data_IF_070094881886
#
_entry.id   IF_070094881886
#
_cell.length_a   1.000
_cell.length_b   1.000
_cell.length_c   1.000
_cell.angle_alpha   90.00
_cell.angle_beta   90.00
_cell.angle_gamma   90.00
#
_symmetry.space_group_name_H-M   'P 1'
#
loop_
_entity.id
_entity.type
_entity.pdbx_description
1 polymer ?
#
# COMPACT_ATOMS: atom_id res chain seq x y z
N UNK A 1 -54.50 57.52 -29.45
CA UNK A 1 -53.79 57.90 -28.55
C UNK A 1 -53.03 57.22 -27.47
N UNK A 2 -52.38 56.15 -27.93
CA UNK A 2 -51.54 55.04 -26.91
C UNK A 2 -50.52 55.83 -26.22
N UNK A 3 -50.89 55.69 -25.15
CA UNK A 3 -49.26 56.11 -23.97
C UNK A 3 -48.81 54.59 -23.95
N UNK A 4 -47.35 54.18 -24.45
CA UNK A 4 -46.28 53.63 -24.14
C UNK A 4 -45.46 53.29 -23.41
N UNK A 5 -45.84 52.70 -21.50
CA UNK A 5 -45.38 52.28 -20.87
C UNK A 5 -43.67 52.39 -20.81
N UNK A 6 -42.80 53.09 -20.24
CA UNK A 6 -41.45 52.98 -19.95
C UNK A 6 -40.92 51.29 -19.47
N UNK A 7 -40.34 50.37 -20.44
CA UNK A 7 -39.67 49.02 -19.79
C UNK A 7 -38.84 49.78 -18.73
N UNK A 8 -38.96 49.07 -17.54
CA UNK A 8 -37.64 49.08 -16.48
C UNK A 8 -36.64 48.32 -17.37
N UNK A 9 -35.91 48.70 -17.54
CA UNK A 9 -34.14 47.64 -17.30
C UNK A 9 -33.90 47.53 -16.01
N UNK A 10 -34.27 45.74 -15.77
CA UNK A 10 -33.60 45.58 -14.63
C UNK A 10 -32.41 45.22 -14.51
N UNK A 11 -31.77 45.63 -13.86
CA UNK A 11 -30.22 45.81 -14.15
C UNK A 11 -29.99 44.41 -12.94
N UNK A 12 -29.68 42.83 -13.59
CA UNK A 12 -29.63 41.78 -13.09
C UNK A 12 -27.96 41.96 -12.67
N UNK A 13 -27.91 42.65 -12.02
CA UNK A 13 -26.14 42.21 -11.35
C UNK A 13 -26.38 41.70 -10.68
N UNK A 14 -25.86 39.82 -10.93
CA UNK A 14 -26.02 38.83 -10.15
C UNK A 14 -24.82 39.28 -9.10
N UNK A 15 -24.87 39.28 -7.86
CA UNK A 15 -23.98 39.21 -7.44
C UNK A 15 -23.15 38.02 -6.68
N UNK A 16 -22.16 37.65 -7.11
CA UNK A 16 -21.42 36.13 -6.72
C UNK A 16 -21.54 35.86 -5.39
N UNK A 17 -22.17 35.60 -5.02
CA UNK A 17 -22.45 35.80 -3.06
C UNK A 17 -21.56 34.46 -3.01
N UNK A 18 -20.69 33.54 -3.86
CA UNK A 18 -19.62 32.70 -3.21
C UNK A 18 -19.11 33.16 -2.19
N UNK A 19 -19.18 32.66 -0.88
CA UNK A 19 -19.01 32.83 0.13
C UNK A 19 -16.65 33.30 -0.19
N UNK A 20 -16.26 34.54 -0.27
CA UNK A 20 -15.13 33.79 -0.10
C UNK A 20 -14.32 33.07 0.74
N UNK A 21 -14.34 31.79 0.53
CA UNK A 21 -13.73 30.73 1.27
C UNK A 21 -12.11 31.54 1.94
N UNK A 22 -12.22 32.35 3.21
CA UNK A 22 -11.07 32.26 3.49
C UNK A 22 -9.94 30.98 3.79
N UNK A 23 -9.41 30.39 3.12
CA UNK A 23 -8.66 29.25 3.25
C UNK A 23 -7.44 29.72 4.53
N UNK A 24 -8.15 29.00 5.69
CA UNK A 24 -7.23 29.19 7.08
C UNK A 24 -5.43 28.92 6.85
N UNK A 25 -4.36 29.83 6.63
CA UNK A 25 -2.92 29.32 6.39
C UNK A 25 -2.65 28.28 6.61
N UNK A 26 -2.93 27.31 7.91
CA UNK A 26 -2.91 26.14 8.26
C UNK A 26 -3.40 25.18 7.19
N UNK A 27 -4.56 25.14 6.69
CA UNK A 27 -5.15 24.16 5.46
C UNK A 27 -4.21 24.33 4.38
N UNK A 28 -3.82 25.49 3.64
CA UNK A 28 -2.69 25.68 2.54
C UNK A 28 -1.37 24.83 2.65
N UNK A 29 -1.22 25.20 4.08
CA UNK A 29 0.11 24.15 4.87
C UNK A 29 -0.23 23.11 4.15
N UNK A 30 -0.68 22.57 4.97
CA UNK A 30 -1.87 21.35 4.67
C UNK A 30 -1.51 20.66 3.23
N UNK A 31 -2.03 21.23 3.15
CA UNK A 31 -2.51 20.51 1.37
C UNK A 31 -1.18 21.03 0.43
N UNK A 32 -0.49 21.39 0.68
CA UNK A 32 0.66 21.85 0.00
C UNK A 32 1.67 20.33 0.44
N UNK A 33 1.70 19.84 1.89
CA UNK A 33 1.76 18.71 2.02
C UNK A 33 1.53 17.27 1.72
N UNK A 34 0.42 17.14 1.65
CA UNK A 34 -0.74 16.08 1.04
C UNK A 34 -0.63 16.04 -0.11
N UNK A 35 -0.41 17.02 -1.00
CA UNK A 35 0.13 17.16 -2.30
C UNK A 35 1.26 16.79 -2.82
N UNK A 36 2.41 16.62 -2.31
CA UNK A 36 3.94 16.79 -2.04
C UNK A 36 3.95 15.13 -3.02
N UNK A 37 4.28 15.23 -3.83
CA UNK A 37 4.71 13.26 -4.28
C UNK A 37 5.44 12.74 -3.00
N UNK A 38 6.32 13.19 -2.61
CA UNK A 38 7.34 12.21 -2.23
C UNK A 38 5.95 11.67 -0.27
N UNK A 39 5.26 13.14 -0.08
CA UNK A 39 4.31 12.62 1.15
C UNK A 39 3.43 10.92 0.52
N UNK A 40 2.88 11.55 -0.73
CA UNK A 40 1.76 10.60 -1.15
C UNK A 40 2.68 8.85 -1.52
N UNK A 41 3.79 8.96 -1.43
CA UNK A 41 4.67 7.90 -1.95
C UNK A 41 5.14 7.09 -0.77
N UNK A 42 5.31 8.01 0.90
CA UNK A 42 5.73 7.52 1.99
C UNK A 42 4.70 7.21 3.26
N UNK A 43 3.11 8.00 2.95
CA UNK A 43 2.99 8.62 4.23
C UNK A 43 1.97 6.61 4.50
N UNK A 44 1.96 5.93 3.57
CA UNK A 44 1.71 4.24 4.35
C UNK A 44 2.94 3.44 4.52
N UNK A 45 4.29 3.32 3.62
CA UNK A 45 4.91 2.67 3.32
C UNK A 45 6.09 2.92 4.97
N UNK A 46 6.54 4.45 4.90
CA UNK A 46 7.26 4.77 6.16
C UNK A 46 6.39 4.16 8.04
N UNK A 47 5.40 4.63 8.00
CA UNK A 47 4.72 4.83 9.04
C UNK A 47 4.88 2.94 9.58
N UNK A 48 4.38 2.21 8.38
CA UNK A 48 4.33 0.50 8.74
C UNK A 48 5.75 0.22 8.75
N UNK A 49 6.70 0.49 8.29
CA UNK A 49 8.39 0.19 8.77
C UNK A 49 8.81 0.75 9.98
N UNK A 50 8.26 1.75 10.46
CA UNK A 50 8.27 2.63 11.62
C UNK A 50 7.67 2.11 12.87
N UNK A 51 5.96 1.49 12.50
CA UNK A 51 5.86 0.33 13.49
C UNK A 51 6.29 -1.00 13.93
N UNK A 52 6.73 -1.40 12.43
CA UNK A 52 7.76 -3.01 12.29
C UNK A 52 8.83 -2.63 13.59
N UNK A 53 9.17 -1.70 13.03
CA UNK A 53 10.67 -1.37 14.25
C UNK A 53 10.57 -1.30 16.04
N UNK A 54 8.97 -0.19 16.02
CA UNK A 54 8.46 0.20 17.74
C UNK A 54 7.90 -1.22 17.95
N UNK A 55 7.39 -2.26 17.20
CA UNK A 55 6.73 -3.09 18.00
C UNK A 55 7.15 -4.86 18.31
N UNK A 56 8.67 -4.66 17.95
CA UNK A 56 9.82 -5.01 18.25
C UNK A 56 9.29 -6.44 19.50
N UNK A 57 9.24 -5.07 20.99
CA UNK A 57 8.93 -6.33 22.59
C UNK A 57 7.78 -6.62 22.49
N UNK A 58 6.51 -6.35 21.82
CA UNK A 58 5.01 -6.82 21.77
C UNK A 58 5.05 -8.07 20.92
N UNK A 59 6.19 -8.42 19.88
CA UNK A 59 6.22 -9.80 19.31
C UNK A 59 5.55 -10.72 19.76
N UNK A 60 6.13 -10.69 21.36
CA UNK A 60 6.17 -12.06 22.11
C UNK A 60 4.73 -12.52 22.72
N UNK A 61 4.21 -11.17 23.06
CA UNK A 61 2.60 -11.36 23.63
C UNK A 61 1.67 -12.22 22.07
N UNK A 62 2.08 -11.74 21.19
CA UNK A 62 1.49 -12.06 19.80
C UNK A 62 1.51 -13.88 19.37
N UNK A 63 3.13 -14.14 19.30
CA UNK A 63 3.56 -15.43 19.91
C UNK A 63 2.70 -16.40 21.07
N UNK A 64 2.65 -15.82 21.83
CA UNK A 64 1.83 -17.06 23.09
C UNK A 64 0.01 -16.36 22.71
N UNK A 65 -0.09 -15.44 22.50
CA UNK A 65 -1.70 -16.01 21.63
C UNK A 65 -2.12 -16.90 20.83
N UNK A 66 -0.85 -17.25 19.81
CA UNK A 66 -0.90 -17.89 18.50
C UNK A 66 -0.47 -19.48 19.41
N UNK A 67 0.53 -19.18 20.47
CA UNK A 67 0.39 -20.83 20.67
C UNK A 67 -0.45 -21.13 21.75
N UNK A 68 -1.63 -20.50 22.16
CA UNK A 68 -2.65 -20.70 23.30
C UNK A 68 -3.96 -20.90 22.35
N UNK A 69 -4.37 -20.32 21.28
CA UNK A 69 -5.49 -20.58 20.13
C UNK A 69 -5.35 -21.38 19.28
N UNK A 70 -4.07 -21.68 18.42
CA UNK A 70 -3.98 -22.21 17.34
C UNK A 70 -2.26 -22.96 16.89
N UNK A 71 -1.94 -23.53 18.24
CA UNK A 71 -0.53 -24.10 18.29
C UNK A 71 -0.61 -25.09 17.34
N UNK A 72 -1.41 -25.69 16.33
CA UNK A 72 -1.08 -26.91 15.34
C UNK A 72 -1.22 -25.95 13.76
N UNK A 73 -1.77 -24.93 13.80
CA UNK A 73 -1.34 -23.74 12.65
C UNK A 73 -0.24 -23.88 11.82
N UNK A 74 -0.16 -25.09 10.53
CA UNK A 74 0.90 -25.32 9.79
C UNK A 74 0.55 -25.33 8.33
N UNK A 75 0.31 -24.66 7.57
CA UNK A 75 -0.15 -24.65 6.17
C UNK A 75 1.06 -23.70 5.14
N UNK A 76 1.19 -24.08 4.04
CA UNK A 76 2.14 -23.70 2.99
C UNK A 76 1.57 -23.18 1.78
N UNK A 77 -0.06 -22.55 1.81
CA UNK A 77 -0.63 -21.64 1.34
C UNK A 77 -0.05 -20.51 0.52
N UNK A 78 0.04 -19.54 1.58
CA UNK A 78 1.00 -18.53 2.06
C UNK A 78 2.33 -18.49 0.80
N UNK A 79 2.97 -19.21 0.51
CA UNK A 79 3.85 -19.45 -0.32
C UNK A 79 3.35 -19.24 -1.94
N UNK A 80 2.19 -19.46 -2.33
CA UNK A 80 1.52 -18.94 -3.07
C UNK A 80 0.77 -17.76 -3.60
N UNK A 81 -0.20 -17.93 -2.34
CA UNK A 81 -0.93 -16.18 -2.41
C UNK A 81 -0.21 -15.01 -2.06
N UNK A 82 0.68 -15.13 -1.97
CA UNK A 82 1.53 -13.64 -1.70
C UNK A 82 1.75 -13.41 -3.23
N UNK A 83 2.01 -13.76 -4.21
CA UNK A 83 1.45 -13.64 -5.55
C UNK A 83 0.92 -13.56 -6.52
N UNK A 84 -0.72 -13.94 -6.00
CA UNK A 84 -1.73 -13.90 -6.71
C UNK A 84 -2.34 -12.19 -7.05
N UNK A 85 -2.22 -11.25 -5.96
CA UNK A 85 -2.61 -10.11 -6.68
C UNK A 85 -1.91 -9.72 -8.17
N UNK A 86 -0.64 -10.09 -8.33
CA UNK A 86 -0.13 -9.97 -9.39
C UNK A 86 -0.43 -10.95 -10.35
N UNK A 87 -0.25 -12.13 -10.21
CA UNK A 87 -0.84 -12.99 -11.39
C UNK A 87 -2.42 -11.94 -11.68
N UNK A 88 -3.26 -12.43 -10.88
CA UNK A 88 -4.60 -11.32 -11.66
C UNK A 88 -4.34 -10.08 -12.22
N UNK A 89 -3.59 -9.50 -11.35
CA UNK A 89 -3.17 -7.98 -12.06
C UNK A 89 -2.37 -8.64 -13.75
N UNK A 90 -1.62 -9.15 -13.91
CA UNK A 90 -1.28 -10.20 -15.40
C UNK A 90 -2.05 -10.33 -16.20
N UNK A 91 -3.28 -11.25 -15.40
CA UNK A 91 -4.22 -11.63 -16.03
C UNK A 91 -5.75 -10.65 -16.34
N UNK A 92 -5.89 -9.61 -15.67
CA UNK A 92 -6.78 -8.85 -16.44
C UNK A 92 -5.87 -8.08 -17.31
N UNK A 93 -4.92 -7.61 -17.54
CA UNK A 93 -4.21 -7.06 -18.89
C UNK A 93 -4.23 -8.28 -20.12
N UNK A 94 -4.08 -9.14 -20.06
CA UNK A 94 -3.77 -10.46 -20.77
C UNK A 94 -5.02 -10.62 -21.12
N UNK A 95 -6.33 -9.97 -20.84
CA UNK A 95 -8.07 -10.66 -21.20
C UNK A 95 -8.03 -9.10 -21.79
N UNK A 96 -7.31 -8.18 -21.86
CA UNK A 96 -7.38 -6.70 -22.59
C UNK A 96 -8.23 -5.81 -21.28
N UNK A 97 -8.40 -6.13 -20.05
CA UNK A 97 -8.78 -4.83 -19.16
C UNK A 97 -7.87 -4.00 -19.33
N UNK A 98 -8.30 -2.70 -19.54
CA UNK A 98 -7.54 -1.67 -19.45
C UNK A 98 -6.95 -1.34 -18.38
N UNK A 99 -5.84 -1.18 -17.91
CA UNK A 99 -4.69 -0.62 -16.83
C UNK A 99 -4.16 0.79 -17.29
N UNK A 100 -3.99 1.38 -16.13
CA UNK A 100 -3.18 2.81 -16.40
C UNK A 100 -1.98 3.32 -17.11
N UNK A 101 -1.15 2.02 -17.37
CA UNK A 101 0.13 2.14 -18.17
C UNK A 101 0.25 1.36 -19.55
N UNK A 102 0.79 1.22 -20.26
CA UNK A 102 1.09 0.23 -21.68
C UNK A 102 1.64 -0.86 -20.93
N UNK A 103 1.47 -1.89 -21.88
CA UNK A 103 2.39 -3.28 -21.25
C UNK A 103 3.98 -2.79 -21.00
N UNK A 104 4.62 -2.26 -21.85
CA UNK A 104 6.10 -2.06 -21.41
C UNK A 104 6.50 -1.07 -20.20
N UNK A 105 5.61 -0.14 -20.24
CA UNK A 105 5.69 0.88 -18.91
C UNK A 105 5.57 -0.01 -17.38
N UNK A 106 4.32 -0.67 -17.26
CA UNK A 106 4.27 -1.92 -16.40
C UNK A 106 4.88 -2.39 -15.66
N UNK A 107 5.38 -3.46 -16.84
CA UNK A 107 6.77 -4.58 -16.59
C UNK A 107 7.89 -3.69 -16.17
N UNK A 108 8.21 -2.70 -16.59
CA UNK A 108 9.55 -1.98 -16.21
C UNK A 108 9.42 -1.36 -15.04
N UNK A 109 8.23 -0.45 -14.22
CA UNK A 109 8.39 -0.67 -13.23
C UNK A 109 7.69 -1.56 -12.08
N UNK A 110 7.31 -2.44 -12.81
CA UNK A 110 7.01 -4.02 -11.77
C UNK A 110 8.36 -3.94 -11.65
N UNK A 111 9.51 -4.58 -12.48
CA UNK A 111 10.38 -4.96 -12.77
C UNK A 111 11.60 -4.02 -11.54
N UNK A 112 11.62 -2.95 -11.50
CA UNK A 112 12.51 -1.99 -10.54
C UNK A 112 11.81 -2.35 -9.25
N UNK A 113 10.48 -2.67 -9.26
CA UNK A 113 10.26 -2.91 -8.21
C UNK A 113 10.10 -3.99 -7.14
N UNK A 114 10.37 -5.09 -7.93
CA UNK A 114 10.95 -6.27 -7.58
C UNK A 114 12.26 -6.14 -6.87
N UNK A 115 13.29 -5.51 -8.05
CA UNK A 115 14.59 -5.22 -7.97
C UNK A 115 15.18 -4.71 -6.82
N UNK A 116 14.05 -3.56 -5.99
CA UNK A 116 14.42 -2.58 -4.77
C UNK A 116 13.88 -3.41 -4.00
N UNK A 117 12.85 -3.87 -3.91
CA UNK A 117 12.25 -5.25 -2.63
C UNK A 117 12.94 -5.85 -2.27
N UNK A 118 13.65 -6.61 -3.21
CA UNK A 118 14.76 -7.69 -3.04
C UNK A 118 16.15 -7.71 -2.91
N UNK A 119 16.42 -6.30 -3.07
CA UNK A 119 17.69 -5.61 -2.43
C UNK A 119 17.44 -5.39 -1.09
N UNK A 120 16.62 -4.52 -0.95
CA UNK A 120 16.47 -4.01 0.50
C UNK A 120 16.10 -5.11 1.52
N UNK A 121 15.21 -6.03 1.51
CA UNK A 121 15.22 -7.31 2.19
C UNK A 121 15.71 -8.01 2.52
N UNK A 122 16.71 -8.31 1.27
CA UNK A 122 17.38 -8.87 1.51
C UNK A 122 18.84 -8.60 2.11
N UNK A 123 19.59 -7.30 1.95
CA UNK A 123 20.03 -6.46 2.85
C UNK A 123 20.01 -6.94 4.08
N UNK A 124 18.81 -5.98 4.69
CA UNK A 124 18.42 -6.14 6.30
C UNK A 124 18.47 -7.65 6.52
N UNK A 125 17.78 -8.86 5.89
CA UNK A 125 18.17 -10.11 6.66
C UNK A 125 19.52 -10.76 6.65
N UNK A 126 20.12 -10.04 5.97
CA UNK A 126 21.45 -10.61 6.07
C UNK A 126 22.77 -9.89 7.13
N UNK A 127 22.18 -8.93 7.54
CA UNK A 127 22.61 -7.59 8.62
C UNK A 127 21.86 -7.67 9.64
N UNK A 128 20.65 -7.90 9.75
CA UNK A 128 19.49 -7.24 11.20
C UNK A 128 20.56 -8.83 12.22
N UNK A 129 20.24 -10.08 11.43
CA UNK A 129 20.45 -11.15 12.53
C UNK A 129 19.39 -11.89 13.21
N UNK A 130 18.07 -11.57 13.31
CA UNK A 130 17.02 -11.51 13.97
C UNK A 130 16.08 -13.19 13.84
N UNK A 131 16.17 -13.69 15.33
CA UNK A 131 15.70 -15.24 14.95
C UNK A 131 14.60 -15.62 15.09
N UNK A 132 14.15 -16.23 14.39
CA UNK A 132 12.43 -16.65 14.24
C UNK A 132 11.86 -17.27 14.85
N UNK A 133 10.37 -16.77 15.64
CA UNK A 133 9.72 -17.38 16.15
C UNK A 133 9.90 -18.58 16.62
N UNK A 134 9.90 -19.30 15.56
CA UNK A 134 10.06 -21.23 15.14
C UNK A 134 11.37 -21.63 15.71
N UNK A 135 12.30 -20.63 16.14
CA UNK A 135 13.44 -20.71 15.98
C UNK A 135 14.57 -21.42 15.37
N UNK A 136 13.94 -21.60 14.01
CA UNK A 136 14.91 -22.52 12.71
C UNK A 136 16.18 -21.62 11.91
N UNK A 137 15.66 -20.64 12.15
CA UNK A 137 17.23 -19.71 11.64
C UNK A 137 17.41 -18.30 12.22
N UNK A 138 18.24 -17.39 11.58
CA UNK A 138 18.33 -16.31 12.07
C UNK A 138 18.21 -15.11 11.12
N UNK A 139 16.94 -15.41 9.81
CA UNK A 139 16.38 -14.95 8.75
C UNK A 139 14.84 -14.34 8.91
N UNK A 140 14.66 -13.77 10.54
CA UNK A 140 13.46 -13.31 10.65
C UNK A 140 12.92 -12.14 9.94
N UNK A 141 14.21 -10.82 10.25
CA UNK A 141 13.28 -9.97 9.85
C UNK A 141 14.25 -9.20 8.24
N UNK A 142 13.48 -8.42 7.53
CA UNK A 142 12.03 -8.26 7.38
C UNK A 142 10.95 -9.75 6.57
N UNK A 143 9.57 -9.86 7.09
CA UNK A 143 9.19 -10.57 6.19
C UNK A 143 9.05 -10.75 4.57
N UNK A 144 9.89 -11.59 4.01
CA UNK A 144 9.89 -11.65 2.32
C UNK A 144 8.66 -11.42 2.20
N UNK A 145 7.86 -12.96 2.12
CA UNK A 145 6.77 -13.03 1.44
C UNK A 145 5.53 -11.81 1.97
N UNK A 146 5.42 -11.07 2.97
CA UNK A 146 4.98 -10.27 3.41
C UNK A 146 5.18 -9.29 2.24
N UNK A 147 6.17 -8.81 2.23
CA UNK A 147 6.98 -7.61 1.29
C UNK A 147 6.62 -7.74 -0.16
N UNK A 148 6.23 -9.19 -0.80
CA UNK A 148 6.01 -9.30 -2.01
C UNK A 148 4.57 -9.42 -2.27
N UNK A 149 3.95 -9.97 -1.22
CA UNK A 149 2.51 -9.58 -1.48
C UNK A 149 1.96 -8.27 -1.54
N UNK A 150 2.61 -7.27 -0.49
CA UNK A 150 1.91 -5.95 -0.34
C UNK A 150 2.80 -5.63 -1.28
N UNK A 151 4.02 -5.67 -2.27
CA UNK A 151 4.20 -5.27 -3.26
C UNK A 151 3.47 -5.40 -4.70
N UNK A 152 3.15 -6.70 -4.65
CA UNK A 152 2.11 -6.99 -5.87
C UNK A 152 1.11 -6.59 -5.87
N UNK A 153 0.18 -6.19 -4.45
CA UNK A 153 -1.32 -5.78 -3.95
C UNK A 153 -0.78 -4.17 -4.74
N UNK A 154 0.22 -3.32 -4.00
CA UNK A 154 0.49 -1.94 -4.65
C UNK A 154 0.72 -2.11 -6.09
N UNK A 155 1.72 -3.16 -6.96
CA UNK A 155 1.41 -2.72 -8.57
C UNK A 155 -0.08 -2.90 -8.61
N UNK A 156 -1.12 -4.05 -8.15
CA UNK A 156 -2.37 -3.76 -8.51
C UNK A 156 -3.51 -2.43 -8.39
N UNK A 157 -3.21 -1.91 -7.23
CA UNK A 157 -3.53 -0.60 -6.62
C UNK A 157 -3.06 0.08 -8.23
N UNK A 158 -1.93 0.72 -8.32
CA UNK A 158 -1.88 1.09 -8.86
C UNK A 158 -1.82 1.29 -10.54
N UNK A 159 -1.86 0.04 -11.11
CA UNK A 159 -2.81 -0.42 -12.32
C UNK A 159 -3.87 -0.59 -12.66
N UNK A 160 -4.67 -0.67 -11.36
CA UNK A 160 -6.34 -0.91 -11.52
C UNK A 160 -7.52 -0.22 -10.64
N UNK A 161 -6.53 0.59 -9.17
CA UNK A 161 -7.03 1.19 -8.23
C UNK A 161 -7.99 2.27 -8.79
N UNK A 162 -7.24 3.17 -9.74
CA UNK A 162 -8.35 4.40 -10.54
C UNK A 162 -9.84 3.66 -11.37
N UNK A 163 -9.52 2.68 -11.73
CA UNK A 163 -10.94 1.78 -12.58
C UNK A 163 -11.89 1.59 -11.21
N UNK A 164 -11.54 0.85 -10.07
CA UNK A 164 -12.84 0.25 -9.10
C UNK A 164 -11.74 0.14 -7.80
N UNK A 165 -11.95 0.50 -6.71
CA UNK A 165 -11.25 0.49 -5.45
C UNK A 165 -11.59 -0.68 -5.13
N UNK A 166 -12.20 -1.80 -5.44
CA UNK A 166 -12.30 -3.27 -5.80
C UNK A 166 -11.21 -3.71 -5.75
N UNK A 167 -10.63 -3.30 -6.71
CA UNK A 167 -9.58 -4.02 -7.18
C UNK A 167 -8.28 -4.14 -6.20
N UNK A 168 -8.14 -2.42 -5.58
CA UNK A 168 -7.18 -2.36 -4.49
C UNK A 168 -7.12 -2.89 -3.58
N UNK A 169 -8.85 -3.27 -2.32
CA UNK A 169 -9.37 -3.80 -1.20
C UNK A 169 -8.98 -4.98 -1.50
N UNK A 170 -9.50 -6.01 -2.33
CA UNK A 170 -9.32 -7.34 -2.75
C UNK A 170 -7.62 -7.80 -3.16
N UNK A 171 -6.81 -6.90 -2.77
CA UNK A 171 -5.60 -6.73 -3.41
C UNK A 171 -4.70 -7.02 -2.03
N UNK A 172 -4.70 -5.76 -1.18
CA UNK A 172 -4.40 -5.35 0.32
C UNK A 172 -5.28 -6.57 1.21
N UNK A 173 -6.54 -7.26 0.71
CA UNK A 173 -6.54 -8.14 1.70
C UNK A 173 -6.11 -9.36 1.67
N UNK A 174 -5.88 -9.81 0.47
CA UNK A 174 -4.61 -10.79 0.25
C UNK A 174 -3.58 -10.83 0.75
N UNK A 175 -3.10 -9.80 0.49
CA UNK A 175 -1.36 -9.31 1.54
C UNK A 175 -1.84 -9.09 2.53
N UNK A 176 -2.62 -9.01 3.51
CA UNK A 176 -2.77 -9.09 4.66
C UNK A 176 -2.81 -10.32 5.41
N UNK A 177 -3.75 -11.26 4.65
CA UNK A 177 -4.03 -12.52 5.01
C UNK A 177 -2.61 -13.23 4.62
N UNK A 178 -1.66 -12.83 3.46
CA UNK A 178 -0.38 -13.57 3.64
C UNK A 178 0.06 -13.36 4.57
N UNK A 179 0.00 -12.02 5.45
CA UNK A 179 0.52 -11.39 6.12
C UNK A 179 0.61 -11.73 7.81
N UNK A 180 -0.73 -12.35 8.13
CA UNK A 180 -1.09 -13.05 9.30
C UNK A 180 -1.32 -14.29 8.86
N UNK A 181 -1.21 -15.02 7.89
CA UNK A 181 -0.28 -16.62 7.39
C UNK A 181 1.00 -17.08 8.23
N UNK A 182 1.83 -15.85 7.97
CA UNK A 182 3.04 -15.67 8.78
C UNK A 182 3.30 -15.77 9.76
N UNK A 183 2.59 -15.28 10.67
CA UNK A 183 2.43 -15.06 12.16
C UNK A 183 1.96 -16.23 12.61
N UNK A 184 0.58 -16.69 12.18
CA UNK A 184 0.27 -18.09 12.47
C UNK A 184 0.74 -19.21 12.36
N UNK A 185 2.01 -19.38 10.82
CA UNK A 185 2.70 -20.57 11.09
C UNK A 185 4.12 -20.81 11.59
N UNK A 186 3.89 -19.89 12.84
CA UNK A 186 5.31 -19.23 13.87
C UNK A 186 6.40 -18.58 12.54
N UNK A 187 6.59 -18.55 11.48
CA UNK A 187 7.58 -17.92 10.97
C UNK A 187 8.53 -16.67 10.87
N UNK A 188 7.36 -15.41 11.33
CA UNK A 188 7.53 -14.34 11.73
C UNK A 188 6.83 -13.60 12.82
N UNK A 189 7.57 -12.79 13.15
CA UNK A 189 7.45 -11.86 14.14
C UNK A 189 6.33 -10.90 13.12
N UNK A 190 5.62 -9.88 14.79
CA UNK A 190 4.17 -9.13 14.29
C UNK A 190 5.32 -8.11 13.47
N UNK A 191 6.42 -7.68 13.99
CA UNK A 191 7.38 -6.46 13.51
C UNK A 191 7.78 -6.95 12.37
N UNK A 192 8.24 -8.14 11.78
CA UNK A 192 8.73 -8.40 10.53
C UNK A 192 7.96 -8.10 9.22
N UNK A 193 6.29 -8.48 9.80
CA UNK A 193 5.41 -8.90 8.63
C UNK A 193 5.10 -7.03 8.81
N UNK A 194 5.19 -6.35 9.82
CA UNK A 194 4.82 -4.83 9.68
C UNK A 194 5.62 -4.35 8.68
N UNK A 195 6.92 -4.16 8.62
CA UNK A 195 8.05 -4.10 8.02
C UNK A 195 8.34 -4.34 6.74
N UNK A 196 7.82 -5.83 6.40
CA UNK A 196 7.65 -6.08 5.26
C UNK A 196 6.79 -5.60 4.59
N UNK A 197 5.66 -4.96 5.26
CA UNK A 197 4.35 -4.46 4.25
C UNK A 197 4.72 -2.91 3.80
N UNK A 198 5.57 -2.31 4.92
CA UNK A 198 5.70 -1.19 4.59
C UNK A 198 7.14 -1.37 3.18
N UNK A 199 7.99 -2.22 3.28
CA UNK A 199 9.03 -1.90 2.37
C UNK A 199 8.23 -2.73 1.03
N UNK A 200 7.21 -3.91 1.14
CA UNK A 200 6.90 -4.21 0.11
C UNK A 200 6.26 -2.45 -0.99
N UNK A 201 5.47 -1.58 -0.21
CA UNK A 201 4.61 -0.71 -0.87
C UNK A 201 5.54 0.82 -1.23
N UNK A 202 6.80 0.62 -0.45
CA UNK A 202 7.86 1.94 -0.57
C UNK A 202 8.51 1.32 -1.97
N UNK A 203 8.91 0.28 -2.07
CA UNK A 203 9.41 -0.52 -3.51
C UNK A 203 8.85 -0.16 -4.58
N UNK A 204 7.33 -0.05 -4.64
CA UNK A 204 6.30 0.13 -5.53
C UNK A 204 6.12 1.20 -6.25
N UNK A 205 6.36 1.70 -4.91
CA UNK A 205 5.93 3.87 -5.20
C UNK A 205 7.49 3.52 -5.72
N UNK A 206 8.47 3.83 -5.36
CA UNK A 206 9.82 4.28 -6.51
C UNK A 206 9.74 3.33 -7.58
N UNK A 207 9.44 2.40 -7.84
CA UNK A 207 9.20 1.46 -8.72
C UNK A 207 8.74 2.52 -9.74
N UNK A 208 7.45 2.77 -9.43
CA UNK A 208 6.24 3.65 -10.55
C UNK A 208 6.86 4.67 -10.41
N UNK A 209 7.43 5.75 -9.89
CA UNK A 209 8.34 7.15 -10.02
C UNK A 209 9.28 6.83 -11.00
N UNK A 210 10.31 6.06 -10.61
CA UNK A 210 11.56 6.14 -12.07
C UNK A 210 10.56 5.41 -13.41
#
# INVERSE_FOLDING_TARGET
VGAVAPKSEVNDTIVDLRPLVYEQPFQRKADKITDAKWFQMTYVGVPLVIAGLSVKHGSEHFRQLREDFVPNFHYGYDDYLQYAPAVVMLGLKGFGVESRSSWGRMLVSDAFSVAIMASVVNTIKYTAHVRRPDKSNYKSFPSGHTATAFMAAMMMHKEYGDRSPWYSISAFTVATATGISRILNNRHWLSDVLAGAGIGILSTELGYYL
#
